data_IF_199297455984
#
_entry.id   IF_199297455984
#
_cell.length_a   1.000
_cell.length_b   1.000
_cell.length_c   1.000
_cell.angle_alpha   90.00
_cell.angle_beta   90.00
_cell.angle_gamma   90.00
#
_symmetry.space_group_name_H-M   'P 1'
#
loop_
_entity.id
_entity.type
_entity.pdbx_description
1 polymer ?
#
# COMPACT_ATOMS: atom_id res chain seq x y z
N UNK A 1 14.23 6.69 -11.30
CA UNK A 1 13.06 6.81 -10.50
C UNK A 1 12.46 5.31 -10.13
N UNK A 2 12.04 5.52 -9.53
CA UNK A 2 11.40 4.08 -9.15
C UNK A 2 9.72 3.87 -9.46
N UNK A 3 9.09 2.92 -9.72
CA UNK A 3 7.46 2.91 -9.53
C UNK A 3 7.22 1.83 -9.03
N UNK A 4 6.48 2.07 -8.17
CA UNK A 4 5.66 1.20 -7.14
C UNK A 4 4.27 1.05 -7.52
N UNK A 5 4.25 -0.07 -7.79
CA UNK A 5 2.46 -0.56 -8.44
C UNK A 5 1.55 -1.55 -7.69
N UNK A 6 0.43 -1.23 -7.51
CA UNK A 6 -0.57 -1.98 -6.44
C UNK A 6 -1.51 -2.71 -7.74
N UNK A 7 -1.89 -3.73 -7.54
CA UNK A 7 -2.52 -4.66 -8.71
C UNK A 7 -3.68 -5.28 -7.67
N UNK A 8 -4.59 -5.65 -8.71
CA UNK A 8 -5.79 -7.42 -8.00
C UNK A 8 -5.91 -8.16 -9.53
N UNK A 9 -6.84 -9.18 -9.72
CA UNK A 9 -6.37 -10.11 -10.53
C UNK A 9 -7.52 -8.64 -11.59
N UNK A 10 -8.03 -7.98 -10.99
CA UNK A 10 -8.99 -7.18 -12.31
C UNK A 10 -8.02 -5.74 -12.58
N UNK A 11 -6.71 -5.97 -11.90
CA UNK A 11 -5.63 -4.81 -12.70
C UNK A 11 -5.38 -3.98 -11.62
N UNK A 12 -4.72 -2.63 -12.28
CA UNK A 12 -3.82 -1.86 -11.30
C UNK A 12 -4.93 -1.23 -10.46
N UNK A 13 -4.72 -1.02 -9.27
CA UNK A 13 -5.52 -0.41 -8.32
C UNK A 13 -4.71 1.10 -8.09
N UNK A 14 -3.43 0.71 -8.08
CA UNK A 14 -2.51 2.33 -7.97
C UNK A 14 -1.15 2.44 -8.40
N UNK A 15 -0.87 3.38 -8.62
CA UNK A 15 0.51 3.04 -9.18
C UNK A 15 1.13 4.57 -8.71
N UNK A 16 2.71 4.95 -8.27
CA UNK A 16 3.33 6.11 -7.64
C UNK A 16 4.59 6.01 -8.01
N UNK A 17 5.16 7.06 -8.74
CA UNK A 17 5.99 7.49 -9.29
C UNK A 17 7.44 7.91 -8.12
N UNK A 18 8.50 7.31 -7.83
CA UNK A 18 8.80 7.97 -6.97
C UNK A 18 10.43 8.93 -7.71
N UNK A 19 10.48 9.65 -7.33
CA UNK A 19 11.57 11.57 -7.88
C UNK A 19 12.75 10.29 -8.20
N UNK A 20 13.42 10.78 -8.78
CA UNK A 20 15.15 10.43 -9.08
C UNK A 20 15.71 10.93 -8.19
N UNK A 21 16.59 10.31 -7.49
CA UNK A 21 17.49 10.14 -6.13
C UNK A 21 16.56 10.37 -4.39
N UNK A 22 15.58 9.71 -4.91
CA UNK A 22 14.87 10.00 -3.70
C UNK A 22 14.74 8.27 -3.24
N UNK A 23 15.03 7.46 -2.29
CA UNK A 23 15.15 6.21 -1.71
C UNK A 23 14.07 6.19 -1.24
N UNK A 24 13.05 5.04 -1.43
CA UNK A 24 11.73 4.62 -0.59
C UNK A 24 12.34 4.58 0.78
N UNK A 25 12.03 5.64 1.90
CA UNK A 25 11.63 5.65 3.17
C UNK A 25 10.82 4.66 4.06
N UNK A 26 10.64 4.77 5.22
CA UNK A 26 9.77 4.22 5.93
C UNK A 26 7.95 5.32 5.88
N UNK A 27 9.01 6.41 5.65
CA UNK A 27 8.09 7.52 5.71
C UNK A 27 7.24 7.77 4.28
N UNK A 28 7.91 7.66 3.43
CA UNK A 28 7.05 8.11 2.10
C UNK A 28 6.40 6.93 2.03
N UNK A 29 7.12 5.12 2.34
CA UNK A 29 6.33 4.33 2.62
C UNK A 29 4.59 4.63 2.78
N UNK A 30 4.99 5.25 4.02
CA UNK A 30 3.29 4.97 4.54
C UNK A 30 2.77 6.18 3.86
N UNK A 31 3.04 6.67 3.39
CA UNK A 31 2.08 8.18 2.22
C UNK A 31 1.53 7.53 1.33
N UNK A 32 2.79 6.36 0.83
CA UNK A 32 2.10 5.35 -0.59
C UNK A 32 0.93 4.56 -0.11
N UNK A 33 1.06 3.98 1.16
CA UNK A 33 -0.04 2.88 1.44
C UNK A 33 -1.62 4.07 1.84
N UNK A 34 -1.43 5.17 2.33
CA UNK A 34 -2.58 6.04 2.22
C UNK A 34 -3.10 6.35 1.22
N UNK A 35 -2.80 6.47 0.63
CA UNK A 35 -2.60 6.94 -0.82
C UNK A 35 -3.31 5.27 -1.46
N UNK A 36 -3.15 4.30 -1.52
CA UNK A 36 -3.48 2.83 -2.14
C UNK A 36 -4.31 2.77 -1.00
N UNK A 37 -4.66 3.02 0.32
CA UNK A 37 -6.30 3.16 1.32
C UNK A 37 -6.85 3.50 0.24
N UNK A 38 -7.16 4.91 0.24
CA UNK A 38 -7.86 6.15 -0.77
C UNK A 38 -8.13 5.26 -2.32
N UNK A 39 -6.96 4.75 -2.79
CA UNK A 39 -7.52 4.29 -4.41
C UNK A 39 -8.49 2.87 -3.99
N UNK A 40 -8.24 1.96 -3.27
CA UNK A 40 -8.57 1.00 -2.91
C UNK A 40 -10.29 1.31 -2.43
N UNK A 41 -10.85 2.45 -1.79
CA UNK A 41 -11.59 2.99 -0.97
C UNK A 41 -12.56 3.67 -2.47
N UNK A 42 -11.47 4.45 -3.36
CA UNK A 42 -12.62 4.68 -4.56
C UNK A 42 -12.62 3.47 -5.89
N UNK A 43 -11.94 2.74 -6.07
CA UNK A 43 -11.74 1.99 -7.08
C UNK A 43 -12.25 0.74 -7.07
N UNK A 44 -12.23 -0.08 -5.36
CA UNK A 44 -12.93 -1.31 -5.32
C UNK A 44 -13.56 -1.40 -3.77
N UNK A 45 -14.62 -0.23 -3.98
CA UNK A 45 -15.73 -0.38 -2.80
C UNK A 45 -16.09 -1.38 -2.08
N UNK A 46 -16.34 -2.81 -3.01
CA UNK A 46 -16.71 -3.75 -2.91
C UNK A 46 -15.89 -4.75 -2.18
N UNK A 47 -14.44 -4.31 -2.04
CA UNK A 47 -13.01 -4.85 -1.14
C UNK A 47 -13.02 -4.02 0.24
N UNK A 48 -13.63 -3.28 -0.24
CA UNK A 48 -13.48 -2.18 1.25
C UNK A 48 -14.40 -2.07 2.02
N UNK A 49 -15.59 -2.34 1.44
CA UNK A 49 -16.90 -2.45 2.40
C UNK A 49 -16.82 -3.90 3.21
N UNK A 50 -16.70 -4.92 2.61
CA UNK A 50 -16.51 -6.18 3.37
C UNK A 50 -15.09 -6.61 4.38
N UNK A 51 -13.86 -5.65 4.04
CA UNK A 51 -12.66 -5.88 4.50
C UNK A 51 -12.15 -7.05 4.08
N UNK A 52 -12.31 -7.22 2.76
CA UNK A 52 -11.78 -9.00 2.22
C UNK A 52 -10.41 -8.38 1.35
N UNK A 53 -10.07 -7.82 1.51
CA UNK A 53 -8.71 -7.94 1.41
C UNK A 53 -7.01 -7.85 2.02
N UNK A 54 -6.27 -8.19 1.00
CA UNK A 54 -5.21 -8.32 1.80
C UNK A 54 -4.22 -7.90 1.35
N UNK A 55 -3.21 -7.09 2.00
CA UNK A 55 -1.80 -6.41 1.64
C UNK A 55 -0.52 -7.63 1.45
N UNK A 56 -0.01 -7.97 0.23
CA UNK A 56 0.94 -8.81 -0.17
C UNK A 56 2.07 -7.78 -1.33
N UNK A 57 3.26 -7.67 0.14
CA UNK A 57 4.38 -6.84 -0.47
C UNK A 57 5.39 -7.83 0.13
N UNK A 58 6.66 -7.02 -0.54
CA UNK A 58 7.88 -7.98 -0.06
C UNK A 58 8.52 -7.16 1.28
N UNK A 59 9.48 -7.88 2.34
CA UNK A 59 10.02 -7.34 3.08
C UNK A 59 10.90 -6.75 3.22
N UNK A 60 11.28 -5.90 2.04
CA UNK A 60 12.45 -5.13 1.91
C UNK A 60 12.56 -4.20 3.46
N UNK A 61 13.37 -3.58 4.06
CA UNK A 61 13.81 -2.81 5.63
C UNK A 61 12.61 -1.47 5.09
N UNK A 62 12.53 -0.76 4.13
CA UNK A 62 11.59 0.14 4.63
C UNK A 62 10.17 -0.48 4.95
N UNK A 63 10.11 -1.28 4.67
CA UNK A 63 8.20 -1.88 4.33
C UNK A 63 7.91 -2.02 6.05
N UNK A 64 8.43 -2.72 6.87
CA UNK A 64 8.34 -3.66 8.00
C UNK A 64 8.43 -2.59 9.09
N UNK A 65 7.83 -1.30 9.02
CA UNK A 65 8.10 -0.18 10.17
C UNK A 65 7.00 -0.19 11.20
N UNK A 66 6.87 -0.36 12.15
CA UNK A 66 5.85 -0.67 13.14
C UNK A 66 4.70 0.95 12.99
N UNK A 67 5.33 1.78 12.22
CA UNK A 67 4.29 2.63 11.64
C UNK A 67 3.03 2.28 10.35
N UNK A 68 3.70 1.42 9.28
CA UNK A 68 3.08 0.45 8.58
C UNK A 68 2.20 -0.14 8.93
N UNK A 69 2.28 -1.04 10.17
CA UNK A 69 2.00 -1.98 10.53
C UNK A 69 0.66 -1.52 11.22
N UNK A 70 1.03 0.19 11.79
CA UNK A 70 0.18 0.67 13.00
C UNK A 70 -0.85 1.10 11.55
N UNK A 71 -0.42 1.58 10.77
CA UNK A 71 -1.34 1.77 9.60
C UNK A 71 -2.39 1.16 8.85
N UNK A 72 -2.28 0.12 8.85
CA UNK A 72 -2.44 -1.43 8.05
C UNK A 72 -3.53 -1.56 9.31
N UNK A 73 -3.19 -1.65 10.55
CA UNK A 73 -4.27 -2.40 11.58
C UNK A 73 -5.22 -1.26 11.73
N UNK A 74 -4.86 -0.04 11.63
CA UNK A 74 -5.95 1.22 11.92
C UNK A 74 -6.85 1.01 11.26
N UNK A 75 -6.71 0.50 9.68
CA UNK A 75 -7.66 0.29 8.50
C UNK A 75 -8.15 -0.96 8.32
N UNK A 76 -8.30 -2.18 9.34
CA UNK A 76 -8.41 -3.39 9.89
C UNK A 76 -7.71 -4.25 8.15
N UNK A 77 -6.73 -3.96 7.75
CA UNK A 77 -5.95 -4.39 6.89
C UNK A 77 -4.99 -5.71 6.98
N UNK A 78 -5.43 -7.06 6.50
CA UNK A 78 -4.57 -8.19 6.79
C UNK A 78 -3.08 -7.80 5.87
N UNK A 79 -2.03 -8.20 6.69
CA UNK A 79 -0.89 -8.15 5.80
C UNK A 79 -0.30 -9.21 5.47
N UNK A 80 0.03 -9.94 4.48
CA UNK A 80 0.59 -11.48 4.15
C UNK A 80 2.00 -11.06 3.83
N UNK A 81 2.97 -11.97 4.28
CA UNK A 81 4.39 -12.60 4.15
C UNK A 81 4.59 -13.29 3.23
#
# INVERSE_FOLDING_TARGET
>A
MILTVFFNYQGVVHHEYTPLGHTINKEYYQEILHHLCDAVQRKRLELWDIRNWQLHHDNTPAHPSHLTQGLLAKHGIPQVH
#
